data_IF_946921403369
#
_entry.id   IF_946921403369
#
_cell.length_a   1.000
_cell.length_b   1.000
_cell.length_c   1.000
_cell.angle_alpha   90.00
_cell.angle_beta   90.00
_cell.angle_gamma   90.00
#
_symmetry.space_group_name_H-M   'P 1'
#
loop_
_entity.id
_entity.type
_entity.pdbx_description
1 polymer ?
#
# COMPACT_ATOMS: atom_id res chain seq x y z
N UNK A 1 -3.73 -23.39 -27.83
CA UNK A 1 -3.50 -24.27 -28.02
C UNK A 1 -2.07 -24.65 -27.21
N UNK A 2 -2.17 -25.51 -26.52
CA UNK A 2 -0.58 -25.87 -25.95
C UNK A 2 0.32 -27.01 -26.61
N UNK A 3 -0.12 -27.31 -27.58
CA UNK A 3 0.68 -28.03 -28.45
C UNK A 3 0.68 -29.95 -27.57
N UNK A 4 0.65 -30.11 -26.51
CA UNK A 4 0.89 -31.40 -25.88
C UNK A 4 -0.68 -31.74 -24.71
N UNK A 5 -1.15 -33.21 -24.28
CA UNK A 5 -1.63 -33.56 -24.26
C UNK A 5 -1.60 -33.23 -21.97
N UNK A 6 -2.73 -33.65 -21.52
CA UNK A 6 -2.74 -33.17 -20.36
C UNK A 6 -1.47 -34.41 -19.52
N UNK A 7 -1.32 -35.29 -19.78
CA UNK A 7 -0.49 -36.86 -19.49
C UNK A 7 0.62 -35.78 -19.73
N UNK A 8 1.15 -35.38 -20.84
CA UNK A 8 2.69 -34.91 -20.94
C UNK A 8 2.65 -33.83 -20.47
N UNK A 9 2.03 -32.54 -20.19
CA UNK A 9 2.35 -31.39 -19.15
C UNK A 9 2.56 -31.89 -17.94
N UNK A 10 1.74 -32.90 -17.54
CA UNK A 10 2.07 -33.42 -15.57
C UNK A 10 3.30 -34.61 -15.66
N UNK A 11 4.37 -34.63 -16.47
CA UNK A 11 5.38 -35.58 -16.70
C UNK A 11 6.15 -34.32 -17.29
N UNK A 12 6.15 -33.27 -17.51
CA UNK A 12 7.26 -32.25 -18.16
C UNK A 12 7.26 -31.08 -16.89
N UNK A 13 7.88 -31.18 -16.02
CA UNK A 13 7.18 -29.96 -15.32
C UNK A 13 7.56 -28.61 -16.15
N UNK A 14 6.91 -27.84 -16.45
CA UNK A 14 6.69 -27.05 -17.49
C UNK A 14 7.92 -25.80 -16.51
N UNK A 15 8.69 -25.41 -17.05
CA UNK A 15 9.47 -24.18 -16.32
C UNK A 15 8.87 -22.90 -16.11
N UNK A 16 8.91 -22.06 -15.04
CA UNK A 16 8.37 -20.92 -14.89
C UNK A 16 8.14 -20.03 -15.77
N UNK A 17 9.34 -20.17 -17.01
CA UNK A 17 9.06 -19.15 -18.16
C UNK A 17 7.60 -19.72 -18.69
N UNK A 18 7.22 -19.89 -18.40
CA UNK A 18 5.38 -20.67 -19.38
C UNK A 18 4.31 -19.17 -18.66
N UNK A 19 4.25 -19.24 -17.45
CA UNK A 19 4.08 -18.47 -16.70
C UNK A 19 4.21 -16.84 -16.90
N UNK A 20 5.53 -16.82 -17.29
CA UNK A 20 6.50 -15.51 -17.82
C UNK A 20 5.63 -15.02 -19.31
N UNK A 21 5.88 -15.88 -19.94
CA UNK A 21 5.28 -15.96 -21.68
C UNK A 21 3.74 -15.36 -21.39
N UNK A 22 3.21 -16.28 -20.48
CA UNK A 22 1.61 -15.81 -20.59
C UNK A 22 1.17 -15.13 -19.96
N UNK A 23 2.12 -14.25 -18.63
CA UNK A 23 1.67 -13.11 -18.05
C UNK A 23 2.43 -12.20 -18.97
N UNK A 24 3.12 -12.27 -19.86
CA UNK A 24 3.54 -11.13 -20.66
C UNK A 24 2.44 -11.00 -21.83
N UNK A 25 2.01 -12.26 -22.60
CA UNK A 25 0.56 -11.85 -23.83
C UNK A 25 -0.17 -11.65 -23.04
N UNK A 26 -0.71 -12.04 -21.66
CA UNK A 26 -2.16 -11.61 -21.01
C UNK A 26 -1.77 -9.95 -20.50
N UNK A 27 -0.82 -9.91 -20.37
CA UNK A 27 -0.56 -8.34 -20.10
C UNK A 27 -0.48 -7.39 -21.50
N UNK A 28 0.37 -7.87 -22.72
CA UNK A 28 -0.22 -7.53 -24.23
C UNK A 28 -1.56 -7.24 -24.20
N UNK A 29 -2.49 -8.56 -24.44
CA UNK A 29 -3.08 -8.43 -24.59
C UNK A 29 -4.20 -7.17 -23.83
N UNK A 30 -4.10 -7.74 -22.63
CA UNK A 30 -5.00 -6.59 -21.34
C UNK A 30 -4.55 -4.84 -21.91
N UNK A 31 -3.29 -4.67 -22.03
CA UNK A 31 -3.00 -3.10 -22.89
C UNK A 31 -3.43 -2.77 -24.29
N UNK A 32 -3.70 -3.75 -24.95
CA UNK A 32 -4.24 -3.36 -26.45
C UNK A 32 -5.90 -3.08 -26.32
N UNK A 33 -6.62 -3.65 -25.27
CA UNK A 33 -8.26 -3.13 -24.98
C UNK A 33 -8.11 -2.18 -24.23
N UNK A 34 -6.65 -1.74 -23.54
CA UNK A 34 -7.07 -0.65 -23.01
C UNK A 34 -6.17 1.14 -23.54
N UNK A 35 -5.76 0.79 -24.97
CA UNK A 35 -5.29 1.54 -25.61
C UNK A 35 -7.09 1.83 -26.44
N UNK A 36 -8.12 1.06 -26.60
CA UNK A 36 -9.01 1.20 -27.15
C UNK A 36 -10.28 1.88 -25.84
N UNK A 37 -9.99 1.53 -24.38
CA UNK A 37 -11.01 2.02 -23.67
C UNK A 37 -10.22 3.22 -22.58
N UNK A 38 -10.14 4.13 -23.51
CA UNK A 38 -8.98 5.24 -23.24
C UNK A 38 -10.18 6.09 -21.63
N UNK A 39 -9.32 5.80 -20.96
CA UNK A 39 -9.54 6.99 -19.59
C UNK A 39 -10.61 6.05 -18.23
N UNK A 40 -10.22 4.83 -18.04
CA UNK A 40 -11.12 4.19 -16.98
C UNK A 40 -10.29 3.55 -16.22
N UNK A 41 -9.93 4.01 -15.40
CA UNK A 41 -8.62 3.23 -14.20
C UNK A 41 -9.18 2.53 -13.80
N UNK A 42 -9.44 1.21 -13.38
CA UNK A 42 -9.75 0.42 -12.33
C UNK A 42 -8.60 0.34 -11.16
N UNK A 43 -9.51 0.47 -10.11
CA UNK A 43 -9.39 0.61 -8.09
C UNK A 43 -9.56 -0.59 -8.07
N UNK A 44 -9.10 -1.87 -7.30
CA UNK A 44 -9.47 -2.53 -6.62
C UNK A 44 -9.72 -2.44 -5.47
N UNK A 45 -10.86 -2.78 -4.70
CA UNK A 45 -11.11 -2.29 -2.98
C UNK A 45 -11.00 -3.66 -2.14
N UNK A 46 -10.77 -3.66 -1.11
CA UNK A 46 -10.90 -4.78 -0.06
C UNK A 46 -10.67 -4.15 0.98
N UNK A 47 -11.20 -5.36 2.24
CA UNK A 47 -11.64 -5.31 3.29
C UNK A 47 -10.02 -6.06 4.26
N UNK A 48 -9.20 -5.18 4.74
CA UNK A 48 -8.02 -5.51 4.80
C UNK A 48 -8.16 -5.47 6.79
N UNK A 49 -7.78 -6.45 7.35
CA UNK A 49 -7.87 -6.70 9.18
C UNK A 49 -6.35 -6.83 9.52
N UNK A 50 -6.12 -5.22 10.52
CA UNK A 50 -4.75 -5.50 10.85
C UNK A 50 -4.63 -5.57 12.12
N UNK A 51 -3.77 -6.52 12.54
CA UNK A 51 -4.01 -7.14 14.03
C UNK A 51 -3.48 -5.43 14.99
N UNK A 52 -3.64 -5.51 16.03
CA UNK A 52 -2.86 -4.32 17.05
C UNK A 52 -1.34 -4.92 16.72
N UNK A 53 -0.44 -3.75 16.87
CA UNK A 53 0.71 -3.58 16.33
C UNK A 53 1.57 -2.74 16.93
N UNK A 54 3.34 -2.32 16.64
CA UNK A 54 3.77 -0.99 16.78
C UNK A 54 3.95 -0.84 15.40
N UNK A 55 4.16 0.41 15.23
CA UNK A 55 5.52 1.37 14.29
C UNK A 55 6.27 1.89 14.54
N UNK A 56 7.15 2.10 14.51
CA UNK A 56 8.55 2.26 14.52
C UNK A 56 8.47 3.58 13.14
N UNK A 57 8.89 4.58 13.61
CA UNK A 57 8.95 5.55 12.53
C UNK A 57 9.48 7.08 12.84
N UNK A 58 9.77 7.84 11.45
CA UNK A 58 10.74 8.84 11.81
C UNK A 58 9.23 10.19 11.93
N UNK A 59 9.54 11.17 12.70
CA UNK A 59 9.19 12.22 12.35
C UNK A 59 10.21 13.61 11.31
N UNK A 60 9.03 13.98 10.97
CA UNK A 60 9.49 15.54 10.14
C UNK A 60 9.03 16.47 10.97
N UNK A 61 8.84 17.77 10.87
CA UNK A 61 8.27 18.83 11.10
C UNK A 61 6.99 19.64 10.99
N UNK A 62 6.81 18.96 9.58
CA UNK A 62 5.65 20.04 8.92
C UNK A 62 5.05 19.13 7.63
N UNK A 63 5.92 18.56 7.10
CA UNK A 63 5.44 17.37 6.24
C UNK A 63 3.85 17.18 6.03
N UNK A 64 2.87 17.38 5.42
CA UNK A 64 2.17 16.40 5.14
C UNK A 64 2.24 15.98 3.72
N UNK A 65 3.08 15.02 3.13
CA UNK A 65 3.65 14.79 2.10
C UNK A 65 4.26 14.17 1.84
N UNK A 66 5.12 13.45 1.47
CA UNK A 66 5.93 12.42 0.47
C UNK A 66 7.45 13.41 0.26
N UNK A 67 7.07 13.97 -0.55
CA UNK A 67 8.39 15.09 -1.07
C UNK A 67 8.84 15.97 0.19
N UNK A 68 7.41 17.15 0.96
CA UNK A 68 7.92 17.47 1.78
C UNK A 68 9.07 17.43 3.14
N UNK A 69 8.19 15.92 3.11
CA UNK A 69 8.89 15.01 4.03
C UNK A 69 10.19 14.66 3.92
N UNK A 70 10.65 13.99 2.65
CA UNK A 70 11.78 13.83 2.34
C UNK A 70 12.73 15.13 1.96
N UNK A 71 12.44 16.32 1.89
CA UNK A 71 13.14 17.55 2.19
C UNK A 71 13.65 17.61 3.46
N UNK A 72 12.69 17.56 4.84
CA UNK A 72 12.74 17.49 5.81
C UNK A 72 13.54 16.47 6.99
N UNK A 73 13.56 15.45 6.35
CA UNK A 73 14.47 14.22 7.26
C UNK A 73 15.08 13.53 6.13
N UNK A 74 15.49 13.78 5.33
CA UNK A 74 16.16 13.18 4.02
C UNK A 74 15.83 11.76 3.56
N UNK A 75 16.36 11.16 2.59
CA UNK A 75 15.78 9.87 1.95
C UNK A 75 16.51 8.60 2.62
N UNK A 76 17.97 8.66 3.03
CA UNK A 76 17.91 7.47 3.89
C UNK A 76 17.23 6.51 5.31
N UNK A 77 16.26 7.24 5.52
CA UNK A 77 14.86 6.52 6.43
C UNK A 77 14.10 5.50 6.23
N UNK A 78 13.91 5.42 4.49
CA UNK A 78 13.41 4.38 3.88
C UNK A 78 15.06 3.16 4.01
N UNK A 79 15.76 3.57 3.79
CA UNK A 79 16.94 2.06 3.97
C UNK A 79 16.95 2.11 4.98
N UNK A 80 16.81 2.63 6.51
CA UNK A 80 16.67 2.16 7.92
C UNK A 80 15.56 1.23 8.36
N UNK A 81 14.47 2.03 7.68
CA UNK A 81 13.10 1.31 8.03
C UNK A 81 13.37 -0.74 7.48
N UNK A 82 13.44 -0.33 5.82
CA UNK A 82 13.80 -1.88 5.38
C UNK A 82 14.72 -2.77 5.82
N UNK A 83 15.70 -2.38 7.02
CA UNK A 83 16.06 -3.19 7.86
C UNK A 83 15.61 -4.14 8.91
N UNK A 84 14.56 -3.13 9.38
CA UNK A 84 13.63 -3.69 10.01
C UNK A 84 12.77 -5.07 9.87
N UNK A 85 12.45 -6.26 9.98
CA UNK A 85 11.41 -7.00 9.58
C UNK A 85 10.31 -6.59 9.82
N UNK A 86 9.75 -6.21 8.87
CA UNK A 86 8.02 -5.66 8.88
C UNK A 86 7.40 -6.77 9.14
N UNK A 87 5.92 -6.75 9.62
CA UNK A 87 4.53 -7.42 9.65
C UNK A 87 4.29 -7.25 8.08
N UNK A 88 4.24 -6.56 7.11
CA UNK A 88 3.75 -6.68 5.42
C UNK A 88 5.18 -6.91 4.63
N UNK A 89 6.07 -7.08 5.38
CA UNK A 89 7.29 -7.16 4.14
C UNK A 89 7.85 -5.96 3.35
N UNK A 90 7.01 -4.89 3.87
CA UNK A 90 8.24 -3.35 3.78
C UNK A 90 7.58 -2.53 4.57
N UNK A 91 8.45 -0.89 4.45
CA UNK A 91 8.08 0.08 5.17
C UNK A 91 6.82 0.34 4.81
N UNK A 92 5.79 1.51 5.45
CA UNK A 92 4.66 2.41 4.75
C UNK A 92 4.93 3.49 5.17
N UNK A 93 4.51 4.01 4.84
CA UNK A 93 3.37 5.77 4.55
C UNK A 93 2.70 5.96 5.40
N UNK A 94 2.63 6.89 6.09
CA UNK A 94 0.95 6.99 7.60
C UNK A 94 0.87 8.73 7.35
N UNK A 95 -0.60 8.92 7.25
CA UNK A 95 -0.41 10.12 7.90
C UNK A 95 -1.44 10.17 9.23
N UNK A 96 -0.35 10.74 10.26
CA UNK A 96 -0.88 10.42 11.69
C UNK A 96 -2.05 11.25 12.05
N UNK A 97 -3.41 10.59 12.89
CA UNK A 97 -4.17 11.19 13.51
C UNK A 97 -3.64 12.04 14.38
N UNK A 98 -4.67 13.05 15.02
CA UNK A 98 -4.61 13.62 16.65
C UNK A 98 -3.74 12.43 17.65
N UNK A 99 -4.37 11.47 17.59
CA UNK A 99 -3.85 10.35 19.58
C UNK A 99 -2.32 10.31 19.04
N UNK A 100 -1.99 10.25 17.56
CA UNK A 100 -0.67 10.24 17.09
C UNK A 100 0.31 10.94 16.51
N UNK A 101 -0.20 12.13 16.24
CA UNK A 101 0.79 12.88 15.81
C UNK A 101 0.85 13.98 17.27
N UNK A 102 2.11 14.49 17.31
CA UNK A 102 2.72 14.98 18.78
C UNK A 102 2.99 16.50 18.10
N UNK A 103 2.34 16.77 18.63
CA UNK A 103 2.24 18.93 18.41
C UNK A 103 3.99 19.30 18.13
N UNK A 104 3.56 19.41 16.78
CA UNK A 104 5.25 20.43 16.37
C UNK A 104 5.42 19.33 15.12
N UNK A 105 5.34 18.24 15.45
CA UNK A 105 5.54 17.54 14.20
C UNK A 105 4.62 16.91 13.08
N UNK A 106 5.41 16.45 11.84
CA UNK A 106 4.59 16.36 10.60
C UNK A 106 3.50 15.27 11.16
N UNK A 107 2.51 15.60 9.99
CA UNK A 107 1.38 14.52 9.80
C UNK A 107 1.55 13.51 8.89
N UNK A 108 3.03 14.03 8.01
CA UNK A 108 2.85 12.66 7.36
C UNK A 108 4.72 12.07 7.59
N UNK A 109 4.56 11.26 7.54
CA UNK A 109 5.39 9.97 8.52
C UNK A 109 6.34 8.78 7.46
N UNK A 110 7.37 8.20 7.60
CA UNK A 110 7.60 6.85 7.04
C UNK A 110 8.20 6.42 8.32
N UNK A 111 7.38 4.85 8.04
CA UNK A 111 7.61 4.04 9.23
C UNK A 111 7.42 2.16 8.86
N UNK A 112 7.67 1.53 9.76
CA UNK A 112 7.34 0.31 9.71
C UNK A 112 6.54 -0.36 10.77
N UNK A 113 5.73 -1.23 10.39
CA UNK A 113 4.54 -1.87 10.99
C UNK A 113 5.30 -3.32 11.71
N UNK A 114 5.53 -3.43 12.73
CA UNK A 114 6.31 -4.88 13.47
C UNK A 114 4.97 -5.48 14.68
N UNK A 115 5.52 -6.52 15.01
CA UNK A 115 4.54 -7.54 15.69
C UNK A 115 4.20 -6.46 17.46
N UNK A 116 3.31 -6.43 17.74
CA UNK A 116 2.96 -5.76 19.62
C UNK A 116 3.30 -6.15 20.15
N UNK A 117 4.36 -7.25 20.25
CA UNK A 117 5.46 -8.04 21.38
C UNK A 117 6.63 -7.59 20.77
N UNK A 118 7.07 -6.72 19.34
CA UNK A 118 8.53 -6.38 19.23
C UNK A 118 9.32 -5.26 20.39
N UNK A 119 10.25 -6.27 20.50
CA UNK A 119 11.10 -5.92 21.78
C UNK A 119 12.90 -5.73 20.61
N UNK A 120 13.10 -5.58 19.17
CA UNK A 120 14.23 -5.38 19.14
C UNK A 120 14.46 -3.95 18.89
N UNK A 121 15.22 -3.74 18.31
CA UNK A 121 16.19 -2.46 18.43
C UNK A 121 15.21 -1.41 17.69
N UNK A 122 14.82 -0.20 18.11
CA UNK A 122 14.70 1.04 17.43
C UNK A 122 15.92 1.83 17.38
N UNK A 123 16.18 2.23 16.28
CA UNK A 123 16.97 3.33 15.59
C UNK A 123 17.03 4.62 16.28
N UNK A 124 17.91 5.37 16.20
CA UNK A 124 18.33 6.62 17.18
C UNK A 124 17.95 7.39 16.50
N UNK A 125 16.86 8.42 17.16
CA UNK A 125 15.65 9.66 16.86
C UNK A 125 14.17 8.36 15.75
N UNK A 126 14.33 7.42 16.21
CA UNK A 126 12.85 7.05 15.91
C UNK A 126 11.98 6.90 17.05
N UNK A 127 10.90 6.81 16.96
CA UNK A 127 9.65 6.71 17.29
C UNK A 127 9.09 5.42 17.47
N UNK A 128 8.56 5.72 18.35
CA UNK A 128 7.25 4.21 18.57
C UNK A 128 5.96 4.45 18.62
N UNK A 129 4.99 3.94 18.30
CA UNK A 129 3.47 4.28 18.43
C UNK A 129 2.91 2.75 18.07
N UNK A 130 1.60 3.05 19.27
CA UNK A 130 0.82 1.37 19.20
C UNK A 130 -0.37 1.88 18.54
N UNK A 131 -0.61 0.93 17.34
CA UNK A 131 -2.18 1.21 16.95
C UNK A 131 -2.65 -0.19 17.28
N UNK A 132 -4.12 0.02 17.41
CA UNK A 132 -4.86 -1.09 17.52
C UNK A 132 -5.29 -2.03 16.51
N UNK A 133 -5.80 -3.07 17.04
CA UNK A 133 -6.40 -3.78 15.69
C UNK A 133 -7.57 -2.52 15.04
N UNK A 134 -7.75 -2.94 13.77
CA UNK A 134 -8.23 -1.75 12.84
C UNK A 134 -8.80 -2.49 11.61
N UNK A 135 -9.98 -2.36 10.88
CA UNK A 135 -10.18 -2.86 9.84
C UNK A 135 -10.11 -1.95 8.61
N UNK A 136 -9.13 -2.34 7.46
CA UNK A 136 -9.15 -0.92 6.40
C UNK A 136 -9.99 -0.75 5.41
N UNK A 137 -10.17 -0.36 4.62
CA UNK A 137 -10.51 -0.79 3.28
C UNK A 137 -9.16 0.22 2.12
N UNK A 138 -8.64 -1.35 2.01
CA UNK A 138 -7.27 -1.36 0.37
C UNK A 138 -7.55 -0.99 -0.54
N UNK A 139 -7.55 -0.04 -1.24
CA UNK A 139 -7.29 0.69 -2.44
C UNK A 139 -6.18 0.80 -3.21
N UNK A 140 -6.04 -0.45 -4.29
CA UNK A 140 -5.11 -0.87 -5.28
C UNK A 140 -5.53 -0.27 -6.70
N UNK A 141 -4.51 0.29 -7.49
CA UNK A 141 -4.72 0.86 -8.82
C UNK A 141 -3.92 -0.25 -9.80
N UNK A 142 -4.35 0.04 -11.00
CA UNK A 142 -3.49 -0.83 -11.80
C UNK A 142 -1.90 -0.92 -11.89
N UNK A 143 -1.37 -1.35 -12.26
CA UNK A 143 0.32 -2.02 -12.30
C UNK A 143 0.39 -0.66 -13.84
N UNK A 144 1.26 0.12 -13.39
CA UNK A 144 1.98 1.74 -14.30
C UNK A 144 3.39 1.47 -14.97
N UNK A 145 3.38 2.31 -15.83
CA UNK A 145 4.69 2.64 -16.30
C UNK A 145 5.35 3.76 -15.39
N UNK A 146 6.70 3.96 -15.25
CA UNK A 146 6.85 5.19 -14.05
C UNK A 146 6.99 6.43 -14.78
N UNK A 147 6.74 6.80 -15.75
CA UNK A 147 6.17 7.75 -16.02
C UNK A 147 4.70 8.67 -15.78
N UNK A 148 3.98 7.46 -16.07
CA UNK A 148 2.51 7.32 -15.02
C UNK A 148 2.44 7.48 -13.74
N UNK A 149 3.24 7.42 -12.66
CA UNK A 149 2.98 7.16 -11.55
C UNK A 149 2.51 8.67 -10.88
N UNK A 150 2.12 9.90 -11.33
CA UNK A 150 1.45 10.88 -10.79
C UNK A 150 0.16 10.63 -10.75
N UNK A 151 -0.20 9.93 -12.07
CA UNK A 151 -1.85 9.40 -12.66
C UNK A 151 -2.20 8.26 -11.89
N UNK A 152 -1.18 7.48 -11.40
CA UNK A 152 -1.69 5.80 -10.60
C UNK A 152 -2.19 6.19 -9.18
N UNK A 153 -1.53 7.21 -8.83
CA UNK A 153 -1.71 8.00 -7.24
C UNK A 153 -2.90 8.47 -7.39
N UNK A 154 -3.10 9.88 -8.02
CA UNK A 154 -4.11 10.02 -8.68
C UNK A 154 -5.56 9.57 -8.61
N UNK A 155 -5.51 8.59 -9.29
CA UNK A 155 -6.41 7.30 -9.32
C UNK A 155 -7.58 7.29 -8.64
N UNK A 156 -5.73 6.65 -7.72
CA UNK A 156 -6.25 5.78 -6.43
C UNK A 156 -6.74 6.56 -4.95
N UNK A 157 -6.21 7.54 -5.47
CA UNK A 157 -6.94 9.16 -4.46
C UNK A 157 -8.18 9.41 -4.75
N UNK A 158 -8.47 9.94 -5.68
CA UNK A 158 -9.70 9.95 -6.63
C UNK A 158 -10.69 9.01 -6.08
N UNK A 159 -10.34 8.05 -6.59
CA UNK A 159 -11.26 6.54 -6.15
C UNK A 159 -11.94 6.42 -4.28
N UNK A 160 -11.11 6.58 -3.65
CA UNK A 160 -10.85 6.26 -2.29
C UNK A 160 -11.91 7.58 -1.60
N UNK A 161 -11.94 9.16 -2.82
CA UNK A 161 -12.70 10.56 -1.84
C UNK A 161 -13.65 10.15 -2.33
N UNK A 162 -14.40 9.39 -3.29
CA UNK A 162 -15.69 9.13 -3.73
C UNK A 162 -16.20 8.01 -3.53
N UNK A 163 -15.75 6.99 -2.91
CA UNK A 163 -16.36 5.72 -2.29
C UNK A 163 -16.58 5.79 -0.89
N UNK A 164 -18.49 5.83 -0.88
CA UNK A 164 -19.25 5.47 0.18
C UNK A 164 -18.64 4.18 0.99
N UNK A 165 -18.36 4.14 2.05
CA UNK A 165 -18.23 3.03 2.92
C UNK A 165 -19.22 1.98 3.27
N UNK A 166 -20.72 2.93 3.41
CA UNK A 166 -22.17 2.47 3.62
C UNK A 166 -22.68 1.35 2.74
N UNK A 167 -21.86 1.33 1.32
CA UNK A 167 -22.34 0.74 0.81
C UNK A 167 -22.33 -0.85 1.33
N UNK A 168 -21.24 -1.35 1.98
CA UNK A 168 -21.24 -2.48 2.93
C UNK A 168 -20.81 -2.52 3.74
N UNK A 169 -21.63 -1.97 4.65
CA UNK A 169 -21.92 -1.78 6.16
C UNK A 169 -20.97 -0.89 6.64
N UNK A 170 -20.00 -0.04 6.54
CA UNK A 170 -18.72 0.18 6.98
C UNK A 170 -18.95 2.07 7.43
N UNK A 171 -18.43 2.83 8.16
CA UNK A 171 -18.16 4.05 7.93
C UNK A 171 -16.52 4.59 7.97
N UNK A 172 -15.96 5.54 7.87
CA UNK A 172 -14.90 5.58 7.72
C UNK A 172 -14.54 6.01 9.51
N UNK A 173 -13.13 5.27 9.87
CA UNK A 173 -12.72 5.59 11.14
C UNK A 173 -11.72 7.10 11.13
N UNK A 174 -11.59 8.02 11.72
CA UNK A 174 -11.10 8.82 11.79
C UNK A 174 -9.82 9.23 13.04
N UNK A 175 -9.38 7.98 13.56
CA UNK A 175 -9.30 8.17 14.48
C UNK A 175 -7.59 7.18 13.66
N UNK A 176 -8.12 5.82 13.14
CA UNK A 176 -6.64 5.61 12.93
C UNK A 176 -5.65 5.48 11.30
N UNK A 177 -4.65 5.78 11.49
CA UNK A 177 -3.76 6.67 10.14
C UNK A 177 -4.22 5.78 8.71
N UNK A 178 -3.87 6.85 8.04
CA UNK A 178 -3.91 6.44 6.50
C UNK A 178 -2.44 6.05 6.20
N UNK A 179 -2.84 4.83 5.48
CA UNK A 179 -1.60 4.01 5.39
C UNK A 179 -1.28 4.01 3.89
N UNK A 180 -0.39 4.27 3.33
CA UNK A 180 0.39 4.11 1.70
C UNK A 180 1.57 3.01 1.79
N UNK A 181 1.95 2.13 0.72
CA UNK A 181 2.41 1.65 0.44
C UNK A 181 3.42 2.18 -0.51
N UNK A 182 4.74 1.64 -0.55
CA UNK A 182 5.82 1.89 -1.76
C UNK A 182 4.70 2.04 -2.92
N UNK A 183 4.70 2.81 -3.93
CA UNK A 183 4.26 3.16 -5.46
C UNK A 183 5.03 2.20 -6.00
N UNK A 184 4.63 0.79 -6.61
CA UNK A 184 5.36 0.06 -7.55
C UNK A 184 4.81 0.20 -8.68
N UNK A 185 5.60 0.24 -9.48
CA UNK A 185 4.73 -0.28 -11.48
C UNK A 185 4.23 -1.60 -11.46
N UNK A 186 5.03 -2.05 -11.05
CA UNK A 186 4.16 -4.01 -11.31
C UNK A 186 3.17 -4.11 -10.52
N UNK A 187 2.80 -3.53 -9.44
CA UNK A 187 2.03 -3.87 -8.23
C UNK A 187 0.89 -3.14 -8.44
N UNK A 188 1.08 -2.08 -8.84
CA UNK A 188 -0.05 -0.24 -8.72
C UNK A 188 0.61 0.24 -7.37
N UNK A 189 -0.38 0.97 -7.50
CA UNK A 189 -0.60 2.19 -5.58
C UNK A 189 -1.30 1.45 -5.02
N UNK A 190 -0.68 1.71 -3.68
CA UNK A 190 -1.96 1.15 -2.76
C UNK A 190 -1.84 2.05 -1.84
N UNK A 191 -3.05 2.45 -1.34
CA UNK A 191 -3.55 3.21 -0.31
C UNK A 191 -4.91 2.84 0.54
N UNK A 192 -4.36 2.86 2.33
CA UNK A 192 -5.22 2.01 3.15
C UNK A 192 -6.12 2.87 4.29
N UNK A 193 -7.18 2.99 4.12
CA UNK A 193 -8.16 4.30 4.65
C UNK A 193 -9.14 2.95 5.89
N UNK A 194 -9.24 3.96 6.94
CA UNK A 194 -9.67 2.51 8.12
C UNK A 194 -11.17 2.96 8.08
N UNK A 195 -11.59 2.26 8.56
CA UNK A 195 -13.04 1.93 8.74
C UNK A 195 -13.39 1.24 9.75
N UNK A 196 -14.71 1.78 10.06
CA UNK A 196 -15.40 0.72 11.39
C UNK A 196 -16.77 0.60 10.84
N UNK A 197 -17.16 -1.22 11.47
CA UNK A 197 -18.62 -1.34 11.21
C UNK A 197 -19.89 -0.29 11.59
N UNK A 198 -20.77 0.08 10.64
CA UNK A 198 -21.60 0.81 11.25
C UNK A 198 -22.44 0.11 12.28
N UNK A 199 -22.88 0.74 13.00
CA UNK A 199 -24.21 0.38 14.13
C UNK A 199 -24.89 0.35 13.34
N UNK A 200 -25.87 -1.12 13.72
CA UNK A 200 -27.28 -1.04 12.90
C UNK A 200 -28.37 -0.79 13.37
#
# INVERSE_FOLDING_TARGET
EFGCNPKEYAMRPVPLALFTAYGVKFREYLHKERCEMSGIKNVFIQVVEKPERQVILKRGVKAEEYMGYCEEVGCDVWGVLTSIKSLCGEPVCLWLRPPYQTPGTSSYVQGVEVAQDYDGPVPEGFDVIRLPAASYLMFQGEPFAEEDFCEAIQAVQEAMDRYDPGLIGYRWDDENPRIQLEPRGGRGYIELRAVKRSEA
#
